data_IF_510879049444
#
_entry.id   IF_510879049444
#
_cell.length_a   1.000
_cell.length_b   1.000
_cell.length_c   1.000
_cell.angle_alpha   90.00
_cell.angle_beta   90.00
_cell.angle_gamma   90.00
#
_symmetry.space_group_name_H-M   'P 1'
#
loop_
_entity.id
_entity.type
_entity.pdbx_description
1 polymer ?
#
# COMPACT_ATOMS: atom_id res chain seq x y z
N UNK A 1 11.92 44.04 27.75
CA UNK A 1 13.19 43.43 26.69
C UNK A 1 13.52 41.91 27.75
N UNK A 2 12.49 40.94 26.98
CA UNK A 2 12.55 39.74 27.05
C UNK A 2 12.09 39.24 26.01
N UNK A 3 11.96 38.49 24.87
CA UNK A 3 11.36 38.55 23.84
C UNK A 3 10.05 36.78 23.91
N UNK A 4 9.57 37.31 22.91
CA UNK A 4 8.45 36.52 22.64
C UNK A 4 8.73 34.87 22.21
N UNK A 5 8.59 34.12 22.41
CA UNK A 5 8.69 32.61 21.90
C UNK A 5 7.61 32.34 21.78
N UNK A 6 7.33 33.14 20.17
CA UNK A 6 6.12 32.06 19.58
C UNK A 6 6.34 31.36 19.03
N UNK A 7 5.93 30.26 20.16
CA UNK A 7 5.16 28.84 18.95
C UNK A 7 4.80 28.84 17.79
N UNK A 8 5.78 28.62 17.02
CA UNK A 8 5.43 28.72 14.99
C UNK A 8 3.97 27.41 15.01
N UNK A 9 3.18 27.85 15.36
CA UNK A 9 1.93 26.93 14.73
C UNK A 9 1.93 26.85 13.27
N UNK A 10 2.47 25.88 12.86
CA UNK A 10 2.58 24.81 11.79
C UNK A 10 1.48 25.14 11.17
N UNK A 11 0.85 25.91 10.45
CA UNK A 11 -0.18 26.27 9.88
C UNK A 11 -0.50 24.73 9.16
N UNK A 12 -1.65 23.85 9.18
CA UNK A 12 -1.94 22.93 8.45
C UNK A 12 -2.25 23.46 7.15
N UNK A 13 -1.27 22.94 6.07
CA UNK A 13 -1.68 23.18 4.97
C UNK A 13 -3.42 22.95 4.31
N UNK A 14 -3.85 23.59 3.46
CA UNK A 14 -4.86 23.82 3.19
C UNK A 14 -5.24 22.62 2.09
N UNK A 15 -6.35 21.98 2.77
CA UNK A 15 -6.94 20.86 1.48
C UNK A 15 -6.57 19.79 0.56
N UNK A 16 -5.08 19.36 1.23
CA UNK A 16 -4.92 18.01 0.62
C UNK A 16 -4.99 16.88 0.71
N UNK A 17 -5.64 16.35 -0.25
CA UNK A 17 -7.04 15.48 -0.33
C UNK A 17 -6.00 14.27 -0.92
N UNK A 18 -5.64 12.98 0.56
CA UNK A 18 -5.13 12.31 0.29
C UNK A 18 -6.55 11.61 -0.66
N UNK A 19 -5.91 10.97 -1.78
CA UNK A 19 -7.54 10.04 -2.90
C UNK A 19 -7.47 9.05 -1.63
N UNK A 20 -8.52 9.68 -0.42
CA UNK A 20 -9.03 7.88 0.09
C UNK A 20 -9.44 7.50 -0.29
N UNK A 21 -8.94 6.29 -0.11
CA UNK A 21 -9.54 4.76 -0.45
C UNK A 21 -10.34 4.21 0.26
N UNK A 22 -10.40 4.69 1.95
CA UNK A 22 -11.17 4.49 2.60
C UNK A 22 -12.17 4.66 2.35
N UNK A 23 -13.20 5.33 1.33
CA UNK A 23 -14.15 6.12 0.92
C UNK A 23 -14.84 4.85 0.23
N UNK A 24 -14.04 4.12 -0.87
CA UNK A 24 -14.36 3.13 -1.78
C UNK A 24 -14.17 1.72 -1.94
N UNK A 25 -14.13 1.09 -0.59
CA UNK A 25 -13.87 -0.46 -0.72
C UNK A 25 -14.97 -0.68 0.64
N UNK A 26 -15.75 -0.89 -0.39
CA UNK A 26 -17.30 -1.81 0.46
C UNK A 26 -16.77 -2.82 -0.27
N UNK A 27 -15.83 -3.63 0.08
CA UNK A 27 -15.15 -5.16 0.00
C UNK A 27 -15.97 -6.41 0.79
N UNK A 28 -17.02 -6.38 0.30
CA UNK A 28 -18.34 -7.20 1.11
C UNK A 28 -17.33 -8.78 1.84
N UNK A 29 -16.74 -8.88 1.16
CA UNK A 29 -16.16 -10.64 1.68
C UNK A 29 -14.95 -10.00 2.39
N UNK A 30 -14.49 -9.08 3.25
CA UNK A 30 -13.94 -8.74 4.08
C UNK A 30 -14.04 -7.29 5.11
N UNK A 31 -15.48 -7.26 6.24
CA UNK A 31 -15.56 -6.24 6.85
C UNK A 31 -15.00 -6.13 7.75
N UNK A 32 -14.44 -4.86 8.37
CA UNK A 32 -13.37 -4.36 8.79
C UNK A 32 -13.71 -4.95 10.14
N UNK A 33 -12.76 -5.09 11.14
CA UNK A 33 -12.52 -5.98 12.16
C UNK A 33 -13.59 -5.43 13.45
N UNK A 34 -13.75 -5.61 14.42
CA UNK A 34 -14.39 -5.13 15.28
C UNK A 34 -13.57 -4.44 16.16
N UNK A 35 -14.09 -3.10 16.21
CA UNK A 35 -12.78 -1.92 16.65
C UNK A 35 -11.92 -1.36 15.92
N UNK A 36 -12.05 -1.46 14.55
CA UNK A 36 -11.30 -0.81 13.44
C UNK A 36 -11.58 0.65 13.58
N UNK A 37 -11.15 1.73 13.78
CA UNK A 37 -11.28 2.89 13.17
C UNK A 37 -9.81 3.64 12.40
N UNK A 38 -10.13 3.29 10.95
CA UNK A 38 -9.21 3.94 10.25
C UNK A 38 -8.88 5.21 9.91
N UNK A 39 -9.77 6.27 10.66
CA UNK A 39 -9.97 7.59 10.41
C UNK A 39 -8.91 8.26 11.47
N UNK A 40 -8.59 7.02 12.71
CA UNK A 40 -7.83 7.40 14.49
C UNK A 40 -6.49 8.36 13.72
N UNK A 41 -6.19 9.40 14.61
CA UNK A 41 -5.39 10.03 14.30
C UNK A 41 -3.85 9.84 15.16
N UNK A 42 -4.10 9.02 16.21
CA UNK A 42 -2.95 8.00 16.50
C UNK A 42 -2.00 7.13 15.88
N UNK A 43 -1.22 7.09 15.91
CA UNK A 43 0.22 6.31 15.47
C UNK A 43 -0.40 4.96 15.85
N UNK A 44 -0.19 4.74 17.35
CA UNK A 44 -0.49 3.42 18.03
C UNK A 44 -1.41 2.78 17.50
N UNK A 45 -2.39 2.83 17.15
CA UNK A 45 -3.32 2.51 16.25
C UNK A 45 -3.33 2.02 15.04
N UNK A 46 -2.55 2.51 14.26
CA UNK A 46 -2.13 2.27 13.09
C UNK A 46 -1.43 1.10 12.85
N UNK A 47 0.24 1.25 14.18
CA UNK A 47 0.86 -0.06 13.99
C UNK A 47 0.40 -1.43 14.46
N UNK A 48 -0.75 -0.90 15.47
CA UNK A 48 -1.67 -1.95 16.26
C UNK A 48 -2.49 -2.93 14.91
N UNK A 49 -3.30 -2.24 14.46
CA UNK A 49 -4.08 -2.94 12.76
C UNK A 49 -3.17 -3.25 12.36
N UNK A 50 -2.49 -2.50 11.85
CA UNK A 50 -1.21 -3.67 11.43
C UNK A 50 -0.59 -4.75 11.63
N UNK A 51 -0.63 -4.96 12.39
CA UNK A 51 0.09 -5.96 13.05
C UNK A 51 -0.91 -7.29 13.38
N UNK A 52 -2.46 -7.07 13.93
CA UNK A 52 -3.29 -7.89 13.85
C UNK A 52 -3.75 -8.49 12.09
N UNK A 53 -3.82 -7.61 11.21
CA UNK A 53 -4.24 -7.78 9.82
C UNK A 53 -2.81 -8.94 9.44
N UNK A 54 -1.28 -8.54 9.65
CA UNK A 54 -0.29 -8.89 9.45
C UNK A 54 -0.35 -10.95 10.03
N UNK A 55 -0.70 -10.87 10.96
CA UNK A 55 -0.64 -11.51 12.04
C UNK A 55 -2.34 -12.77 11.29
N UNK A 56 -3.15 -12.18 11.42
CA UNK A 56 -4.44 -13.24 10.48
C UNK A 56 -3.78 -13.43 9.26
N UNK A 57 -3.39 -12.52 8.34
CA UNK A 57 -2.96 -13.14 6.90
C UNK A 57 -1.76 -14.20 6.82
N UNK A 58 -1.00 -14.56 8.06
CA UNK A 58 0.57 -14.90 8.22
C UNK A 58 -0.19 -16.30 8.57
N UNK A 59 -1.24 -16.51 9.70
CA UNK A 59 -1.87 -17.31 10.11
C UNK A 59 -2.76 -18.19 9.21
N UNK A 60 -3.22 -16.94 8.32
CA UNK A 60 -4.01 -18.07 7.11
C UNK A 60 -3.64 -18.55 5.93
N UNK A 61 -2.33 -17.84 5.48
CA UNK A 61 -1.74 -18.62 4.51
C UNK A 61 -1.20 -19.63 5.01
N UNK A 62 -0.75 -19.96 6.11
CA UNK A 62 -0.02 -21.01 6.67
C UNK A 62 -1.32 -22.22 6.52
N UNK A 63 -2.91 -22.12 6.92
CA UNK A 63 -3.61 -22.92 6.93
C UNK A 63 -3.99 -23.26 5.24
N UNK A 64 -4.14 -22.87 4.45
CA UNK A 64 -3.94 -22.74 3.05
C UNK A 64 -3.18 -23.54 2.52
N UNK A 65 -1.50 -23.12 2.52
CA UNK A 65 -0.51 -23.74 2.31
C UNK A 65 -1.07 -25.22 2.36
N UNK A 66 -1.25 -25.69 3.94
CA UNK A 66 -1.46 -26.88 4.05
C UNK A 66 -2.60 -27.56 3.59
N UNK A 67 -3.95 -27.00 3.27
CA UNK A 67 -5.21 -27.54 2.67
C UNK A 67 -4.72 -27.57 1.26
N UNK A 68 -3.98 -26.65 0.57
CA UNK A 68 -3.44 -26.91 -1.08
C UNK A 68 -2.67 -28.51 -0.75
N UNK A 69 -1.72 -28.60 -0.24
CA UNK A 69 -0.91 -29.98 -0.39
C UNK A 69 -1.85 -31.25 -0.17
N UNK A 70 -2.86 -31.29 0.74
CA UNK A 70 -3.24 -31.78 1.33
C UNK A 70 -4.70 -32.41 0.15
N UNK A 71 -4.86 -31.56 -0.15
CA UNK A 71 -6.27 -31.45 -1.75
C UNK A 71 -5.67 -32.44 -3.00
N UNK A 72 -4.43 -32.30 -3.07
CA UNK A 72 -3.78 -32.98 -4.00
C UNK A 72 -3.76 -34.67 -3.48
N UNK A 73 -3.85 -34.91 -2.70
CA UNK A 73 -3.92 -36.31 -2.06
C UNK A 73 -5.70 -37.15 -2.28
N UNK A 74 -6.39 -35.83 -1.69
CA UNK A 74 -8.00 -36.30 -2.54
C UNK A 74 -8.50 -36.56 -3.88
N UNK A 75 -9.35 -38.20 -3.45
CA UNK A 75 -10.04 -38.71 -4.70
C UNK A 75 -10.85 -37.10 -5.36
N UNK A 76 -10.92 -37.31 -6.84
CA UNK A 76 -11.51 -36.03 -7.82
C UNK A 76 -13.02 -35.55 -7.12
N UNK A 77 -13.87 -36.12 -6.79
CA UNK A 77 -15.38 -35.47 -5.92
C UNK A 77 -14.78 -34.74 -4.36
N UNK A 78 -14.19 -35.40 -3.97
CA UNK A 78 -13.57 -34.94 -2.53
C UNK A 78 -13.06 -33.42 -2.89
N UNK A 79 -11.75 -33.60 -4.01
CA UNK A 79 -10.99 -32.32 -3.88
C UNK A 79 -11.35 -31.30 -4.65
N UNK A 80 -13.14 -31.35 -5.87
CA UNK A 80 -13.77 -30.42 -6.26
C UNK A 80 -14.27 -29.85 -5.02
N UNK A 81 -15.15 -30.27 -4.06
CA UNK A 81 -15.83 -29.28 -2.83
C UNK A 81 -14.73 -28.36 -2.33
N UNK A 82 -13.75 -29.38 -1.53
CA UNK A 82 -12.24 -28.59 -1.05
C UNK A 82 -11.91 -27.66 -1.92
N UNK A 83 -11.91 -27.82 -2.95
CA UNK A 83 -11.55 -26.59 -3.91
C UNK A 83 -12.44 -24.94 -4.14
N UNK A 84 -13.40 -25.25 -4.05
CA UNK A 84 -14.46 -24.36 -3.47
C UNK A 84 -13.98 -23.47 -1.98
N UNK A 85 -14.01 -24.27 -1.12
CA UNK A 85 -13.66 -23.66 0.45
C UNK A 85 -12.49 -23.05 0.45
N UNK A 86 -11.57 -23.77 -0.19
CA UNK A 86 -9.88 -23.02 -0.36
C UNK A 86 -10.66 -21.30 -0.90
N UNK A 87 -11.06 -21.48 -2.32
CA UNK A 87 -11.57 -20.13 -3.22
C UNK A 87 -12.02 -19.06 -2.06
N UNK A 88 -13.22 -19.58 -1.71
CA UNK A 88 -13.76 -18.18 -0.43
C UNK A 88 -12.56 -18.12 0.45
N UNK A 89 -11.69 -19.23 1.05
CA UNK A 89 -10.66 -18.69 2.52
C UNK A 89 -9.55 -17.16 1.25
N UNK A 90 -9.27 -18.10 0.34
CA UNK A 90 -8.44 -17.46 -0.56
C UNK A 90 -8.69 -15.53 -0.97
N UNK A 91 -10.15 -15.62 -1.52
CA UNK A 91 -10.81 -14.52 -1.49
C UNK A 91 -11.01 -13.61 0.14
N UNK A 92 -11.17 -14.28 0.90
CA UNK A 92 -11.17 -13.59 1.88
C UNK A 92 -9.65 -12.62 2.26
N UNK A 93 -8.43 -13.70 2.25
CA UNK A 93 -7.45 -12.73 2.46
C UNK A 93 -7.22 -11.79 1.21
N UNK A 94 -7.69 -11.77 0.38
CA UNK A 94 -7.41 -10.64 -0.37
C UNK A 94 -8.18 -9.13 0.06
N UNK A 95 -9.37 -9.40 0.65
CA UNK A 95 -10.23 -8.18 1.16
C UNK A 95 -8.40 -7.97 2.66
N UNK A 96 -8.95 -9.34 3.63
CA UNK A 96 -7.60 -8.56 4.50
C UNK A 96 -6.22 -7.57 4.01
N UNK A 97 -6.18 -8.21 2.48
CA UNK A 97 -4.60 -7.56 2.61
C UNK A 97 -5.31 -6.01 2.46
N UNK A 98 -6.04 -6.10 1.56
CA UNK A 98 -6.37 -4.48 1.06
C UNK A 98 -6.70 -3.69 2.38
N UNK A 99 -7.47 -4.08 3.36
CA UNK A 99 -7.25 -3.84 4.67
C UNK A 99 -6.13 -3.12 5.08
N UNK A 100 -4.82 -4.05 5.55
CA UNK A 100 -3.70 -3.82 5.47
C UNK A 100 -2.99 -2.67 4.96
N UNK A 101 -3.16 -2.62 3.62
CA UNK A 101 -2.87 -1.93 2.63
C UNK A 101 -3.02 -0.27 3.22
N UNK A 102 -4.53 -0.01 3.21
CA UNK A 102 -5.16 1.13 4.08
C UNK A 102 -4.59 1.53 5.54
N UNK A 103 -3.98 0.40 6.49
CA UNK A 103 -3.21 0.66 7.46
C UNK A 103 -2.04 1.13 7.21
N UNK A 104 -1.57 0.59 6.48
CA UNK A 104 0.20 1.48 5.95
C UNK A 104 0.30 2.50 5.59
N UNK A 105 -0.96 2.72 4.47
CA UNK A 105 -1.11 4.06 4.18
C UNK A 105 -1.19 5.62 5.51
N UNK A 106 -2.31 4.81 6.19
CA UNK A 106 -2.66 5.95 6.95
C UNK A 106 -1.43 5.73 7.83
N UNK A 107 -0.85 4.52 7.97
CA UNK A 107 1.24 5.33 8.88
C UNK A 107 1.49 6.46 8.78
N UNK A 108 1.58 6.54 7.26
CA UNK A 108 2.78 7.36 6.46
C UNK A 108 1.97 8.68 6.90
N UNK A 109 0.58 8.88 6.23
CA UNK A 109 -0.41 10.17 6.43
C UNK A 109 -0.20 10.52 7.98
N UNK A 110 -0.60 9.55 8.93
CA UNK A 110 -0.17 9.92 10.29
C UNK A 110 1.70 10.89 10.54
N UNK A 111 2.57 9.49 9.56
CA UNK A 111 3.87 10.29 9.51
C UNK A 111 4.21 11.23 8.94
N UNK A 112 3.31 12.11 8.38
CA UNK A 112 2.85 13.77 6.91
C UNK A 112 3.11 13.01 6.28
N UNK A 113 3.81 12.25 5.26
CA UNK A 113 3.37 12.16 4.26
C UNK A 113 1.84 12.96 3.84
N UNK A 114 1.87 13.73 2.46
CA UNK A 114 0.93 14.21 1.34
C UNK A 114 1.20 13.91 0.47
N UNK A 115 0.34 13.80 -0.64
CA UNK A 115 0.18 14.08 -1.99
C UNK A 115 -0.90 14.93 -2.45
N UNK A 116 -0.18 15.77 -3.23
CA UNK A 116 -1.26 16.57 -4.19
C UNK A 116 -1.28 16.21 -5.48
N UNK A 117 -2.38 15.78 -5.81
CA UNK A 117 -2.55 15.00 -7.38
C UNK A 117 -2.32 16.30 -8.59
N UNK A 118 -2.93 17.54 -8.70
CA UNK A 118 -2.73 18.53 -9.79
C UNK A 118 -1.77 18.98 -9.45
N UNK A 119 -0.54 19.33 -8.16
CA UNK A 119 0.71 19.93 -8.27
C UNK A 119 1.49 18.88 -8.90
N UNK A 120 1.25 17.33 -8.52
CA UNK A 120 1.96 16.30 -8.62
C UNK A 120 3.20 16.58 -7.43
N UNK A 121 2.65 17.33 -6.66
CA UNK A 121 3.65 17.02 -5.11
C UNK A 121 3.38 16.43 -4.18
N UNK A 122 4.83 15.97 -3.44
CA UNK A 122 4.78 15.11 -2.68
C UNK A 122 5.40 15.55 -0.93
N UNK A 123 4.68 15.92 -0.28
CA UNK A 123 4.82 16.05 0.47
C UNK A 123 5.65 15.19 1.71
N UNK A 124 6.43 14.99 2.69
CA UNK A 124 6.93 14.74 3.99
C UNK A 124 7.47 15.57 4.85
N UNK A 125 7.19 15.44 5.92
CA UNK A 125 7.56 15.60 7.48
C UNK A 125 7.87 17.30 6.60
N UNK A 126 7.46 18.05 6.31
CA UNK A 126 7.32 19.71 5.39
C UNK A 126 9.08 19.75 4.27
N UNK A 127 9.11 18.40 3.98
CA UNK A 127 9.99 18.90 2.41
C UNK A 127 8.62 17.92 1.89
N UNK A 128 9.27 18.82 0.45
CA UNK A 128 8.49 18.42 -0.84
C UNK A 128 9.28 18.53 -1.79
N UNK A 129 8.55 17.77 -2.92
CA UNK A 129 9.27 17.43 -4.66
C UNK A 129 7.78 17.41 -5.24
N UNK A 130 8.42 17.88 -6.76
CA UNK A 130 7.09 17.36 -7.75
C UNK A 130 7.93 16.41 -8.85
N UNK A 131 6.85 15.54 -9.23
CA UNK A 131 6.82 14.50 -9.81
C UNK A 131 6.28 14.93 -11.66
N UNK A 132 6.81 13.81 -12.67
CA UNK A 132 5.97 14.30 -13.90
C UNK A 132 4.77 13.32 -13.47
N UNK A 133 3.55 13.43 -14.34
CA UNK A 133 2.54 13.06 -14.51
C UNK A 133 2.78 11.62 -13.78
N UNK A 134 3.11 11.02 -14.99
CA UNK A 134 3.74 8.81 -14.93
C UNK A 134 4.35 9.02 -13.64
N UNK A 135 5.38 9.42 -13.29
CA UNK A 135 5.99 9.47 -11.92
C UNK A 135 4.98 9.44 -10.72
N UNK A 136 4.03 10.73 -10.95
CA UNK A 136 3.13 10.33 -9.40
C UNK A 136 1.97 9.75 -9.52
N UNK A 137 1.73 9.23 -10.88
CA UNK A 137 1.08 8.14 -11.23
C UNK A 137 1.28 6.65 -10.51
N UNK A 138 2.42 6.19 -10.82
CA UNK A 138 3.71 5.17 -10.40
C UNK A 138 3.46 5.00 -8.88
N UNK A 139 4.01 6.06 -8.37
CA UNK A 139 4.67 6.15 -7.07
C UNK A 139 3.22 6.05 -6.09
N UNK A 140 1.85 6.77 -6.85
CA UNK A 140 0.41 6.51 -6.39
C UNK A 140 0.00 4.77 -6.37
N UNK A 141 -0.09 4.53 -7.37
CA UNK A 141 -0.12 2.94 -7.61
C UNK A 141 0.51 1.79 -6.49
N UNK A 142 1.83 1.94 -6.32
CA UNK A 142 2.48 1.21 -5.65
C UNK A 142 2.52 1.61 -4.03
N UNK A 143 2.14 3.00 -3.81
CA UNK A 143 1.66 3.37 -2.34
C UNK A 143 0.27 2.37 -1.81
N UNK A 144 -0.56 2.72 -2.79
CA UNK A 144 -1.57 1.55 -2.99
C UNK A 144 -1.65 0.38 -2.74
N UNK A 145 -0.49 -0.65 -3.29
CA UNK A 145 -0.40 -1.74 -3.49
C UNK A 145 1.06 -2.21 -3.10
N UNK A 146 1.21 -1.93 -1.43
CA UNK A 146 2.15 -1.82 -1.01
C UNK A 146 2.43 -3.27 -0.86
N UNK A 147 3.64 -4.11 -0.66
CA UNK A 147 4.48 -5.76 -0.66
C UNK A 147 3.79 -6.00 -1.65
N UNK A 148 3.22 -5.78 -2.64
CA UNK A 148 2.22 -6.47 -3.87
C UNK A 148 3.50 -6.30 -5.22
N UNK A 149 4.25 -7.65 -5.91
CA UNK A 149 4.69 -6.88 -6.82
C UNK A 149 4.54 -6.93 -8.22
N UNK A 150 4.09 -6.13 -8.96
CA UNK A 150 3.95 -5.84 -10.36
C UNK A 150 5.09 -5.83 -11.85
N UNK A 151 5.06 -6.62 -12.37
CA UNK A 151 5.80 -6.64 -13.87
C UNK A 151 5.69 -5.80 -14.29
N UNK A 152 6.87 -4.87 -15.56
CA UNK A 152 6.82 -4.05 -16.04
C UNK A 152 4.96 -4.14 -16.95
N UNK A 153 4.78 -4.78 -18.10
CA UNK A 153 2.91 -4.71 -18.60
C UNK A 153 2.11 -4.55 -17.78
N UNK A 154 1.97 -5.07 -15.99
CA UNK A 154 1.31 -5.03 -15.07
C UNK A 154 1.18 -3.58 -14.80
N UNK A 155 2.42 -2.80 -14.76
CA UNK A 155 2.28 -1.15 -14.39
C UNK A 155 1.84 -0.61 -15.44
N UNK A 156 2.38 -0.95 -16.55
CA UNK A 156 1.81 -0.32 -17.88
C UNK A 156 0.46 -0.12 -18.01
N UNK A 157 -0.37 -1.22 -17.87
CA UNK A 157 -2.11 -1.72 -17.77
C UNK A 157 -2.60 -1.10 -16.43
N UNK A 158 -2.24 -1.02 -15.31
CA UNK A 158 -2.86 -0.87 -14.18
C UNK A 158 -2.68 0.54 -13.69
N UNK A 159 -1.39 0.95 -14.19
CA UNK A 159 -1.22 2.22 -13.46
C UNK A 159 -1.55 3.43 -14.32
N UNK A 160 -1.20 3.16 -15.45
CA UNK A 160 -1.31 4.29 -17.37
C UNK A 160 -2.62 3.98 -17.91
N UNK A 161 -3.06 2.47 -18.00
CA UNK A 161 -4.01 2.01 -18.67
C UNK A 161 -3.66 1.91 -20.49
N UNK A 162 -2.30 2.91 -20.55
CA UNK A 162 -1.68 2.80 -21.59
C UNK A 162 -0.61 1.86 -22.41
N UNK A 163 -0.96 0.93 -23.20
CA UNK A 163 -0.08 -0.18 -23.86
C UNK A 163 1.32 0.53 -24.44
N UNK A 164 1.01 1.81 -24.91
CA UNK A 164 2.13 2.46 -25.77
C UNK A 164 3.28 2.72 -25.36
N UNK A 165 3.81 2.99 -23.86
CA UNK A 165 4.90 3.50 -23.15
C UNK A 165 6.04 2.07 -23.64
N UNK A 166 7.13 2.71 -23.42
CA UNK A 166 8.19 1.59 -23.75
C UNK A 166 8.73 1.21 -22.30
N UNK A 167 8.85 -0.18 -21.91
CA UNK A 167 9.60 -0.70 -20.56
C UNK A 167 10.67 -0.11 -19.62
N UNK A 168 11.39 0.67 -21.02
CA UNK A 168 12.39 1.49 -20.37
C UNK A 168 11.80 2.76 -19.68
N UNK A 169 10.94 3.17 -19.97
CA UNK A 169 10.60 4.38 -19.31
C UNK A 169 10.09 4.05 -17.57
N UNK A 170 9.51 3.11 -17.71
CA UNK A 170 9.20 2.58 -16.22
C UNK A 170 10.48 2.15 -15.46
N UNK A 171 11.64 1.94 -16.45
CA UNK A 171 12.88 2.04 -15.11
C UNK A 171 13.21 3.73 -14.97
N UNK A 172 12.92 4.51 -15.93
CA UNK A 172 13.70 5.58 -15.38
C UNK A 172 12.43 6.24 -14.47
N UNK A 173 11.11 5.99 -14.41
CA UNK A 173 10.15 6.66 -13.69
C UNK A 173 10.63 5.93 -12.44
N UNK A 174 10.84 4.53 -11.84
CA UNK A 174 10.87 4.03 -11.12
C UNK A 174 12.34 4.40 -10.09
N UNK A 175 13.48 4.87 -11.03
CA UNK A 175 14.56 5.44 -10.93
C UNK A 175 14.35 7.02 -9.89
N UNK A 176 13.16 8.06 -10.63
CA UNK A 176 13.21 9.28 -10.37
C UNK A 176 12.47 8.91 -8.86
N UNK A 177 11.42 7.97 -9.25
CA UNK A 177 10.60 7.62 -7.87
C UNK A 177 11.32 7.56 -6.40
N UNK A 178 12.89 6.66 -6.44
CA UNK A 178 13.22 6.19 -5.18
C UNK A 178 14.01 7.32 -5.25
N UNK A 179 14.70 8.51 -6.02
CA UNK A 179 15.49 9.08 -5.94
C UNK A 179 14.32 10.58 -5.04
N UNK A 180 13.30 10.88 -5.27
CA UNK A 180 12.17 11.56 -4.22
C UNK A 180 12.23 10.79 -3.49
N UNK A 181 11.61 9.70 -3.09
CA UNK A 181 11.49 8.85 -1.53
C UNK A 181 12.45 9.16 -0.43
N UNK A 182 13.58 8.64 -0.97
CA UNK A 182 15.62 8.88 -0.64
C UNK A 182 15.82 10.45 -0.21
N UNK A 183 15.24 11.21 -1.21
CA UNK A 183 15.68 12.53 -0.93
C UNK A 183 14.08 13.75 0.19
N UNK A 184 13.58 12.71 0.34
CA UNK A 184 12.30 13.31 1.41
C UNK A 184 12.19 12.10 2.53
N UNK A 185 13.22 11.32 2.26
CA UNK A 185 13.67 10.64 3.75
C UNK A 185 12.31 9.44 4.32
N UNK A 186 11.18 9.90 3.33
CA UNK A 186 10.15 8.86 3.23
C UNK A 186 10.27 7.26 3.90
N UNK A 187 9.63 6.50 4.87
CA UNK A 187 10.21 5.48 5.22
C UNK A 187 9.90 4.27 4.16
N UNK A 188 9.64 4.12 3.01
CA UNK A 188 9.36 3.48 2.32
C UNK A 188 10.42 3.12 1.32
N UNK A 189 10.82 2.24 0.59
CA UNK A 189 11.55 1.79 -0.54
C UNK A 189 10.45 1.03 -1.79
N UNK A 190 11.03 1.83 -2.99
CA UNK A 190 10.75 0.70 -4.17
C UNK A 190 11.93 -0.25 -4.47
N UNK A 191 11.37 -1.40 -4.53
CA UNK A 191 12.46 -2.82 -4.72
C UNK A 191 11.77 -3.63 -5.52
N UNK A 192 13.23 -3.95 -5.98
CA UNK A 192 12.99 -4.68 -7.46
C UNK A 192 13.01 -6.33 -7.58
N UNK A 193 12.51 -7.29 -7.84
CA UNK A 193 12.90 -8.34 -8.04
C UNK A 193 12.76 -9.13 -9.02
N UNK A 194 13.91 -9.89 -9.67
CA UNK A 194 14.06 -10.37 -11.02
C UNK A 194 12.89 -11.44 -11.10
N UNK A 195 11.79 -11.33 -12.17
CA UNK A 195 10.91 -12.54 -12.37
C UNK A 195 9.69 -11.95 -11.87
N UNK A 196 9.74 -10.81 -10.91
CA UNK A 196 8.73 -10.41 -10.25
C UNK A 196 7.89 -9.09 -10.57
N UNK A 197 8.94 -8.19 -10.24
CA UNK A 197 9.18 -6.82 -10.74
C UNK A 197 9.53 -6.07 -9.70
N UNK A 198 8.38 -5.17 -9.23
CA UNK A 198 8.66 -3.95 -8.60
C UNK A 198 7.17 -3.95 -7.51
N UNK A 199 7.65 -3.51 -6.51
CA UNK A 199 6.98 -3.64 -5.15
C UNK A 199 7.06 -2.31 -4.52
N UNK A 200 6.66 -1.47 -3.67
CA UNK A 200 6.73 -0.72 -2.46
C UNK A 200 6.61 -1.30 -1.64
N UNK A 201 7.52 -1.24 -0.49
CA UNK A 201 7.87 -2.05 0.78
C UNK A 201 7.73 -0.93 1.86
N UNK A 202 7.38 -0.48 3.41
CA UNK A 202 7.97 -0.25 3.99
C UNK A 202 9.17 -0.75 4.92
N UNK A 203 9.91 0.65 5.21
CA UNK A 203 11.12 -0.13 6.20
C UNK A 203 10.64 -0.08 7.44
N UNK A 204 10.86 -1.37 7.68
CA UNK A 204 10.37 -1.49 9.37
C UNK A 204 11.21 -0.80 10.74
N UNK A 205 10.81 -0.51 11.50
CA UNK A 205 11.66 0.54 12.25
C UNK A 205 12.08 -1.08 12.59
N UNK A 206 13.42 -1.03 12.86
CA UNK A 206 14.49 -1.83 13.51
C UNK A 206 14.82 -1.06 14.28
#
# INVERSE_FOLDING_TARGET
MQPDTGILHTAAPPDGTFPRRARQLKDDASPPLEGEHIETTNWEDARHWMSIYGDLLEFKRGILERIRLDLAKLPPVARSAAEQDFTLIAGQMDGYQKRLDLWHQRLLELGGLWLEPEGRVIRYQGREATLTVREFQLFQFLLNHPYRFFTVPEILGQAWAEPTLFPEEVRNYVRRVRKVIAALKIPCDVVNRPGRGYSLEFRGDK
#
